data_IF_728811552669
#
_entry.id   IF_728811552669
#
_cell.length_a   1.000
_cell.length_b   1.000
_cell.length_c   1.000
_cell.angle_alpha   90.00
_cell.angle_beta   90.00
_cell.angle_gamma   90.00
#
_symmetry.space_group_name_H-M   'P 1'
#
loop_
_entity.id
_entity.type
_entity.pdbx_description
1 polymer ?
#
# COMPACT_ATOMS: atom_id res chain seq x y z
N UNK A 1 12.70 5.44 -6.73
CA UNK A 1 12.05 4.95 -5.95
C UNK A 1 10.88 5.68 -5.01
N UNK A 2 9.83 4.95 -5.38
CA UNK A 2 8.62 5.95 -4.80
C UNK A 2 8.18 5.47 -3.16
N UNK A 3 8.03 6.59 -2.78
CA UNK A 3 7.15 6.62 -1.20
C UNK A 3 5.81 6.86 -1.32
N UNK A 4 4.69 5.29 -0.30
CA UNK A 4 3.68 5.69 -0.28
C UNK A 4 3.28 6.68 1.07
N UNK A 5 2.03 7.84 0.24
CA UNK A 5 1.51 8.08 0.93
C UNK A 5 -0.24 8.02 0.48
N UNK A 6 -1.03 8.67 2.33
CA UNK A 6 -2.05 8.80 2.51
C UNK A 6 -2.51 10.00 1.67
N UNK A 7 -3.85 10.40 0.90
CA UNK A 7 -4.38 11.05 0.30
C UNK A 7 -6.08 10.94 1.07
N UNK A 8 -6.81 11.96 1.16
CA UNK A 8 -7.85 12.74 1.52
C UNK A 8 -8.98 13.08 0.55
N UNK A 9 -9.87 12.51 0.46
CA UNK A 9 -10.86 13.63 -0.18
C UNK A 9 -11.26 15.30 0.06
N UNK A 10 -10.93 15.49 1.63
CA UNK A 10 -10.65 16.69 2.15
C UNK A 10 -9.39 17.95 1.66
N UNK A 11 -8.15 17.13 0.97
CA UNK A 11 -6.97 17.51 0.89
C UNK A 11 -6.20 17.95 1.60
N UNK A 12 -6.76 17.47 3.32
CA UNK A 12 -5.80 17.67 4.46
C UNK A 12 -4.82 16.79 4.52
N UNK A 13 -3.64 17.71 4.69
CA UNK A 13 -2.65 17.02 5.14
C UNK A 13 -2.33 16.26 6.09
N UNK A 14 -1.74 14.59 6.01
CA UNK A 14 -1.71 13.93 7.24
C UNK A 14 -0.68 14.16 8.28
N UNK A 15 -0.72 14.45 9.38
CA UNK A 15 0.48 14.95 10.15
C UNK A 15 1.04 13.61 10.93
N UNK A 16 1.12 12.41 10.29
CA UNK A 16 1.56 11.26 10.51
C UNK A 16 2.62 11.06 9.45
N UNK A 17 3.62 10.16 9.43
CA UNK A 17 4.35 9.58 9.08
C UNK A 17 5.02 8.18 9.27
N UNK A 18 5.42 7.39 8.48
CA UNK A 18 6.41 6.39 8.80
C UNK A 18 7.29 6.80 9.34
N UNK A 19 7.48 5.94 10.18
CA UNK A 19 8.40 6.39 11.64
C UNK A 19 10.20 5.46 11.68
N UNK A 20 9.99 4.61 11.07
CA UNK A 20 10.97 3.69 11.09
C UNK A 20 11.88 3.35 9.62
N UNK A 21 10.89 3.56 8.43
CA UNK A 21 11.21 3.44 6.88
C UNK A 21 10.56 4.86 6.55
N UNK A 22 11.02 5.47 5.51
CA UNK A 22 10.88 6.17 4.33
C UNK A 22 9.50 5.78 3.36
N UNK A 23 8.84 4.34 3.84
CA UNK A 23 8.12 3.57 2.97
C UNK A 23 8.15 2.91 1.95
N UNK A 24 9.67 3.26 1.36
CA UNK A 24 10.02 2.95 0.01
C UNK A 24 10.14 1.30 -0.25
N UNK A 25 10.57 0.37 1.27
CA UNK A 25 10.08 -0.81 1.13
C UNK A 25 8.56 -1.40 0.89
N UNK A 26 7.98 -0.48 2.06
CA UNK A 26 6.71 -1.12 1.75
C UNK A 26 5.86 -1.00 0.14
N UNK A 27 6.54 -0.10 -0.42
CA UNK A 27 6.03 0.39 -1.65
C UNK A 27 6.44 -0.83 -2.16
N UNK A 28 7.50 -1.22 -2.40
CA UNK A 28 8.58 -1.87 -3.60
C UNK A 28 7.21 -3.81 -3.35
N UNK A 29 7.51 -4.32 -1.39
CA UNK A 29 6.99 -5.37 -1.24
C UNK A 29 5.28 -5.22 -1.44
N UNK A 30 4.55 -4.84 -1.60
CA UNK A 30 3.03 -4.37 -1.24
C UNK A 30 2.32 -4.02 -2.65
N UNK A 31 3.53 -3.44 -3.56
CA UNK A 31 3.05 -3.14 -5.06
C UNK A 31 4.43 -3.58 -6.29
N UNK A 32 5.60 -3.27 -6.10
CA UNK A 32 6.04 -3.84 -7.50
C UNK A 32 6.08 -5.28 -7.20
N UNK A 33 6.80 -5.98 -5.52
CA UNK A 33 6.97 -7.51 -5.97
C UNK A 33 5.51 -8.34 -5.96
N UNK A 34 4.43 -7.73 -5.38
CA UNK A 34 3.02 -8.44 -5.31
C UNK A 34 2.03 -7.93 -6.51
N UNK A 35 2.00 -6.57 -7.22
CA UNK A 35 1.05 -6.47 -8.22
C UNK A 35 1.61 -6.79 -9.42
N UNK A 36 2.91 -6.34 -9.14
CA UNK A 36 3.83 -6.37 -11.07
C UNK A 36 5.21 -7.33 -11.38
N UNK A 37 4.99 -8.25 -9.83
CA UNK A 37 5.90 -9.25 -10.40
C UNK A 37 6.97 -9.06 -10.79
N UNK A 38 7.80 -8.00 -10.31
CA UNK A 38 9.05 -7.00 -11.06
C UNK A 38 10.11 -7.77 -11.20
N UNK A 39 10.32 -9.08 -10.58
CA UNK A 39 11.55 -9.22 -9.98
C UNK A 39 11.71 -10.87 -9.57
N UNK A 40 12.63 -11.80 -9.09
CA UNK A 40 13.10 -12.66 -8.48
C UNK A 40 12.96 -12.64 -7.08
N UNK A 41 12.54 -12.00 -6.70
CA UNK A 41 12.45 -12.39 -5.22
C UNK A 41 10.67 -12.71 -4.72
N UNK A 42 11.01 -13.40 -3.47
CA UNK A 42 9.41 -14.06 -3.39
C UNK A 42 8.43 -13.09 -3.33
N UNK A 43 6.90 -13.28 -3.46
CA UNK A 43 5.86 -12.41 -3.46
C UNK A 43 5.87 -12.47 -1.55
N UNK A 44 6.16 -12.15 -0.83
CA UNK A 44 5.84 -11.92 0.25
C UNK A 44 4.52 -11.58 0.78
N UNK A 45 4.02 -10.99 0.06
CA UNK A 45 2.51 -10.12 0.69
C UNK A 45 1.40 -11.47 0.54
N UNK A 46 1.69 -12.21 -0.72
CA UNK A 46 0.61 -13.15 -1.60
C UNK A 46 1.10 -14.39 -0.52
N UNK A 47 2.49 -14.71 -0.27
CA UNK A 47 2.32 -15.94 0.56
C UNK A 47 1.87 -14.93 2.09
N UNK A 48 1.90 -14.35 2.80
CA UNK A 48 1.12 -14.00 3.91
C UNK A 48 -0.25 -14.14 4.02
N UNK A 49 -0.84 -13.28 2.51
CA UNK A 49 -1.84 -13.07 2.06
C UNK A 49 -2.91 -14.53 2.35
N UNK A 50 -1.95 -15.81 1.74
CA UNK A 50 -2.50 -17.02 1.48
C UNK A 50 -2.33 -17.69 2.97
N UNK A 51 -1.44 -17.79 3.76
CA UNK A 51 -1.33 -18.10 5.18
C UNK A 51 -2.32 -17.86 6.23
N UNK A 52 -2.21 -16.81 6.29
CA UNK A 52 -3.64 -15.86 6.74
C UNK A 52 -4.98 -16.12 6.51
N UNK A 53 -5.51 -16.25 5.21
CA UNK A 53 -6.76 -15.99 4.42
C UNK A 53 -7.22 -14.71 4.90
N UNK A 54 -6.03 -13.55 4.40
CA UNK A 54 -6.25 -12.02 4.66
C UNK A 54 -7.12 -11.97 3.46
N UNK A 55 -7.84 -11.05 3.21
CA UNK A 55 -8.66 -10.17 2.33
C UNK A 55 -7.82 -8.18 2.37
N UNK A 56 -6.39 -8.28 1.85
CA UNK A 56 -5.74 -7.22 1.60
C UNK A 56 -6.44 -6.70 0.45
N UNK A 57 -7.25 -6.77 -0.31
CA UNK A 57 -7.60 -6.11 -1.83
C UNK A 57 -7.50 -4.05 -0.98
N UNK A 58 -8.02 -3.88 0.13
CA UNK A 58 -7.93 -2.35 0.41
C UNK A 58 -6.55 -1.73 0.19
N UNK A 59 -5.51 -3.05 0.68
CA UNK A 59 -3.82 -2.35 0.74
C UNK A 59 -3.70 -2.37 -0.68
N UNK A 60 -4.14 -3.09 -1.32
CA UNK A 60 -3.52 -2.92 -2.62
C UNK A 60 -4.32 -1.92 -3.78
N UNK A 61 -5.10 -1.21 -3.48
CA UNK A 61 -5.95 -0.40 -4.06
C UNK A 61 -4.85 1.14 -4.16
N UNK A 62 -3.90 1.24 -4.87
CA UNK A 62 -2.99 2.37 -5.13
C UNK A 62 -3.10 3.26 -5.89
N UNK A 63 -3.35 4.50 -6.36
CA UNK A 63 -3.31 5.16 -7.27
C UNK A 63 -1.79 5.47 -7.27
N UNK A 64 -1.37 5.71 -8.87
CA UNK A 64 -0.14 6.38 -9.81
C UNK A 64 -0.15 8.24 -9.42
N UNK A 65 0.94 8.63 -9.51
CA UNK A 65 0.63 9.66 -10.13
C UNK A 65 -0.58 10.41 -11.32
N UNK A 66 -1.28 11.09 -11.12
CA UNK A 66 -2.18 11.73 -11.96
C UNK A 66 -1.96 12.57 -13.36
N UNK A 67 -1.56 12.49 -14.25
CA UNK A 67 -1.04 12.76 -15.17
C UNK A 67 -1.75 13.20 -16.48
N UNK A 68 -1.39 13.93 -16.97
CA UNK A 68 -2.36 14.59 -18.31
C UNK A 68 -1.67 13.21 -19.35
N UNK A 69 -2.98 13.43 -20.52
CA UNK A 69 -2.49 12.51 -21.27
C UNK A 69 -1.43 13.25 -22.70
N UNK A 70 -1.53 14.23 -22.06
CA UNK A 70 0.09 15.11 -22.94
C UNK A 70 1.10 14.32 -22.82
N UNK A 71 1.17 14.85 -21.05
CA UNK A 71 2.36 14.42 -20.46
C UNK A 71 2.52 12.77 -20.65
N UNK A 72 1.78 12.06 -20.60
CA UNK A 72 1.89 10.54 -20.63
C UNK A 72 2.20 9.99 -22.15
N UNK A 73 1.90 10.42 -22.91
CA UNK A 73 2.26 10.38 -24.35
C UNK A 73 3.49 11.19 -24.35
N UNK A 74 4.03 12.32 -23.65
CA UNK A 74 5.17 12.71 -24.10
C UNK A 74 6.37 11.92 -23.61
N UNK A 75 6.50 11.15 -22.00
CA UNK A 75 6.55 10.46 -21.67
C UNK A 75 6.86 8.84 -22.00
N UNK A 76 6.37 8.88 -23.25
CA UNK A 76 6.05 7.11 -23.84
C UNK A 76 5.55 6.16 -22.93
N UNK A 77 5.04 6.22 -21.98
CA UNK A 77 4.15 5.68 -21.09
C UNK A 77 2.95 4.95 -21.59
N UNK A 78 2.95 4.80 -22.75
CA UNK A 78 1.08 4.30 -23.73
C UNK A 78 0.64 4.77 -24.47
N UNK A 79 -0.47 4.62 -24.66
CA UNK A 79 -1.24 5.08 -25.68
C UNK A 79 -2.29 5.52 -24.93
N UNK A 80 -3.36 6.20 -25.24
CA UNK A 80 -4.40 6.88 -25.07
C UNK A 80 -5.51 5.45 -23.59
N UNK A 81 -5.58 4.56 -24.89
CA UNK A 81 -6.30 3.50 -24.10
C UNK A 81 -5.83 2.97 -22.40
N UNK A 82 -4.38 2.54 -22.67
CA UNK A 82 -3.41 2.36 -21.23
C UNK A 82 -4.11 4.42 -20.54
N UNK A 83 -3.22 5.04 -20.97
CA UNK A 83 -3.50 6.38 -19.91
C UNK A 83 -5.29 6.27 -18.97
N UNK A 84 -6.39 6.16 -20.40
CA UNK A 84 -7.40 6.28 -19.79
C UNK A 84 -7.91 4.78 -18.70
N UNK A 85 -6.87 3.68 -18.73
CA UNK A 85 -7.27 2.65 -17.69
C UNK A 85 -6.48 2.89 -16.31
N UNK A 86 -4.94 3.86 -16.04
CA UNK A 86 -4.24 3.99 -15.46
C UNK A 86 -4.98 4.93 -14.74
N UNK A 87 -6.05 6.37 -15.26
CA UNK A 87 -6.66 6.93 -14.71
C UNK A 87 -8.01 6.25 -13.92
N UNK A 88 -8.63 5.86 -14.60
CA UNK A 88 -9.90 4.16 -13.80
C UNK A 88 -9.15 3.92 -12.78
N UNK A 89 -7.86 2.95 -12.22
CA UNK A 89 -7.67 2.73 -11.51
C UNK A 89 -7.12 3.66 -10.41
N UNK A 90 -6.26 5.01 -10.81
CA UNK A 90 -6.18 6.15 -9.88
C UNK A 90 -7.46 6.45 -9.14
N UNK A 91 -8.92 6.24 -9.89
CA UNK A 91 -10.18 6.70 -9.83
C UNK A 91 -10.77 5.63 -8.40
N UNK A 92 -10.49 4.49 -8.94
CA UNK A 92 -10.91 2.97 -8.17
C UNK A 92 -10.07 2.98 -6.77
N UNK A 93 -9.27 3.73 -6.83
CA UNK A 93 -8.46 3.71 -5.58
C UNK A 93 -8.78 4.35 -4.33
N UNK A 94 -9.72 5.24 -4.55
CA UNK A 94 -10.59 5.69 -3.52
C UNK A 94 -11.54 4.73 -2.73
N UNK A 95 -11.07 4.71 -1.66
CA UNK A 95 -12.01 3.69 -0.53
C UNK A 95 -12.48 4.21 0.71
N UNK A 96 -13.49 3.70 1.41
CA UNK A 96 -13.29 4.49 2.78
C UNK A 96 -12.55 4.09 3.70
N UNK A 97 -12.18 4.98 4.51
CA UNK A 97 -11.40 4.72 5.52
C UNK A 97 -11.36 3.44 6.71
N UNK A 98 -12.50 3.06 6.63
CA UNK A 98 -12.65 2.17 7.33
C UNK A 98 -12.86 0.62 6.80
N UNK A 99 -12.66 0.43 5.13
CA UNK A 99 -11.94 -0.93 4.59
C UNK A 99 -10.64 -0.98 4.79
N UNK A 100 -10.17 0.44 4.85
CA UNK A 100 -8.14 0.00 4.97
C UNK A 100 -8.00 -0.06 6.35
N UNK A 101 -8.81 0.67 7.30
CA UNK A 101 -8.89 0.31 8.55
C UNK A 101 -8.87 -1.30 9.33
N UNK A 102 -9.97 -1.70 8.53
CA UNK A 102 -10.08 -3.17 8.92
C UNK A 102 -9.07 -4.13 8.15
N UNK A 103 -8.36 -3.89 7.20
CA UNK A 103 -7.83 -4.85 6.08
C UNK A 103 -6.45 -4.62 7.46
N UNK A 104 -5.94 -3.90 7.43
CA UNK A 104 -4.64 -3.19 8.46
C UNK A 104 -4.43 -3.88 10.02
N UNK A 105 -6.10 -4.05 10.29
CA UNK A 105 -6.29 -4.56 11.73
C UNK A 105 -5.77 -6.23 11.35
N UNK A 106 -6.33 -6.51 10.31
CA UNK A 106 -6.32 -7.81 10.56
C UNK A 106 -4.93 -8.43 9.44
N UNK A 107 -4.35 -7.53 9.31
CA UNK A 107 -3.36 -7.76 8.86
C UNK A 107 -2.15 -8.29 9.92
N UNK A 108 -2.29 -6.88 11.03
CA UNK A 108 -1.47 -6.60 11.94
C UNK A 108 -1.99 -7.55 13.39
N UNK A 109 -3.14 -8.13 13.42
CA UNK A 109 -3.20 -8.79 14.37
C UNK A 109 -2.75 -10.38 14.05
N UNK A 110 -2.54 -10.76 12.48
CA UNK A 110 -2.46 -11.68 12.29
C UNK A 110 -1.00 -12.10 12.22
N UNK A 111 0.11 -11.73 12.22
CA UNK A 111 1.40 -11.20 12.92
C UNK A 111 1.44 -11.23 13.82
N UNK A 112 0.92 -10.70 14.74
CA UNK A 112 0.81 -10.83 15.96
C UNK A 112 0.37 -12.17 16.95
N UNK A 113 -0.72 -12.80 16.06
CA UNK A 113 -0.49 -14.33 16.57
C UNK A 113 0.33 -15.00 15.89
N UNK A 114 1.50 -15.03 15.23
CA UNK A 114 2.52 -15.55 14.40
C UNK A 114 3.44 -15.14 14.24
N UNK A 115 4.73 -14.37 15.73
CA UNK A 115 5.80 -13.63 15.75
C UNK A 115 7.02 -14.46 14.87
N UNK A 116 6.40 -15.70 14.52
CA UNK A 116 7.67 -16.56 13.80
C UNK A 116 7.38 -16.85 12.39
N UNK A 117 6.26 -16.29 11.42
CA UNK A 117 5.77 -16.33 10.35
C UNK A 117 6.35 -16.22 9.35
N UNK A 118 7.94 -15.44 9.22
CA UNK A 118 8.54 -14.92 8.19
C UNK A 118 9.66 -16.15 8.14
N UNK A 119 10.37 -16.83 9.30
CA UNK A 119 10.77 -17.82 9.37
C UNK A 119 10.62 -19.09 8.49
N UNK A 120 9.29 -19.53 9.27
CA UNK A 120 8.36 -20.38 8.63
C UNK A 120 8.28 -20.14 6.91
N UNK A 121 8.02 -19.22 6.28
CA UNK A 121 7.98 -19.00 5.14
C UNK A 121 9.12 -18.39 4.33
N UNK A 122 10.44 -18.96 5.05
CA UNK A 122 11.68 -19.04 4.36
C UNK A 122 12.24 -17.67 4.10
N UNK A 123 11.65 -16.31 4.62
CA UNK A 123 11.82 -14.99 4.32
C UNK A 123 12.67 -14.91 5.42
N UNK A 124 13.83 -13.99 5.27
CA UNK A 124 15.08 -14.08 5.92
C UNK A 124 15.68 -12.58 5.58
N UNK A 125 14.80 -11.57 4.66
CA UNK A 125 15.25 -10.34 4.42
C UNK A 125 15.04 -9.52 6.02
N UNK A 126 16.04 -8.46 6.41
CA UNK A 126 15.31 -7.59 7.51
C UNK A 126 14.72 -7.03 7.79
N UNK A 127 13.75 -6.14 6.85
CA UNK A 127 12.91 -5.78 6.68
C UNK A 127 11.71 -6.51 7.27
N UNK A 128 11.43 -7.80 7.30
CA UNK A 128 10.95 -8.35 8.04
C UNK A 128 10.81 -8.68 8.82
N UNK A 129 12.12 -9.37 8.80
CA UNK A 129 12.26 -10.45 10.88
C UNK A 129 12.74 -8.99 11.64
N UNK A 130 13.16 -8.09 10.94
CA UNK A 130 13.46 -6.60 12.65
C UNK A 130 11.63 -6.18 12.52
N UNK A 131 10.93 -6.84 11.89
CA UNK A 131 9.45 -6.22 12.23
C UNK A 131 9.28 -4.96 11.43
N UNK A 132 9.91 -4.25 10.86
CA UNK A 132 9.67 -2.99 9.80
C UNK A 132 8.44 -3.05 9.36
N UNK A 133 8.37 -4.14 8.62
CA UNK A 133 6.78 -4.44 7.63
C UNK A 133 5.48 -3.83 8.83
N UNK A 134 5.52 -4.81 10.00
CA UNK A 134 4.73 -4.49 10.95
C UNK A 134 4.54 -3.31 11.34
N UNK A 135 5.49 -2.24 11.29
CA UNK A 135 5.74 -1.20 11.86
C UNK A 135 5.16 -0.07 11.03
N UNK A 136 5.35 -0.29 9.67
CA UNK A 136 4.68 0.45 8.71
C UNK A 136 3.37 0.06 8.33
N UNK A 137 3.21 -1.04 8.57
CA UNK A 137 1.13 -1.16 8.66
C UNK A 137 1.23 -0.74 9.48
N UNK A 138 1.53 -0.79 10.97
CA UNK A 138 0.93 0.42 12.36
C UNK A 138 1.20 1.72 12.07
N UNK A 139 2.00 2.48 11.55
CA UNK A 139 1.97 3.41 11.08
C UNK A 139 0.69 3.83 9.97
N UNK A 140 0.53 2.92 8.84
CA UNK A 140 -0.51 3.04 7.93
C UNK A 140 -2.02 3.31 8.61
N UNK A 141 -1.93 2.34 9.69
CA UNK A 141 -3.42 2.12 10.28
C UNK A 141 -3.46 3.65 10.81
N UNK A 142 -2.50 4.30 11.87
CA UNK A 142 -2.29 5.52 12.19
C UNK A 142 -2.69 6.81 11.46
N UNK A 143 -2.44 6.60 10.21
CA UNK A 143 -2.74 7.86 9.31
C UNK A 143 -4.57 7.38 8.88
N UNK A 144 -4.91 6.54 8.94
CA UNK A 144 -5.95 6.26 8.23
C UNK A 144 -6.89 6.56 9.37
N UNK A 145 -6.64 6.05 10.57
CA UNK A 145 -7.52 6.70 11.66
C UNK A 145 -7.67 7.82 11.68
N UNK A 146 -6.27 8.70 11.51
CA UNK A 146 -6.64 10.14 11.38
C UNK A 146 -7.76 10.71 10.26
N UNK A 147 -7.47 10.07 9.09
CA UNK A 147 -8.07 10.47 8.05
C UNK A 147 -9.90 10.68 8.45
N UNK A 148 -10.40 9.79 9.11
CA UNK A 148 -11.10 9.08 9.58
C UNK A 148 -11.78 10.04 10.51
N UNK A 149 -11.09 10.30 11.49
CA UNK A 149 -11.20 11.14 12.47
C UNK A 149 -11.75 12.63 12.25
N UNK A 150 -10.64 13.32 11.48
CA UNK A 150 -11.08 14.52 10.56
C UNK A 150 -12.13 14.29 10.02
N UNK A 151 -13.03 13.27 9.87
CA UNK A 151 -13.75 13.84 8.78
C UNK A 151 -13.69 13.31 7.27
N UNK A 152 -12.87 12.84 6.50
CA UNK A 152 -12.63 12.06 5.44
C UNK A 152 -13.86 11.27 5.02
N UNK A 153 -14.27 10.99 4.18
CA UNK A 153 -15.09 10.02 3.22
C UNK A 153 -14.37 8.95 2.93
N UNK A 154 -13.28 9.70 2.11
CA UNK A 154 -12.46 8.77 0.94
C UNK A 154 -11.39 8.92 1.42
N UNK A 155 -10.62 8.18 1.13
CA UNK A 155 -8.83 7.90 1.54
C UNK A 155 -8.40 7.41 0.39
N UNK A 156 -7.22 7.58 -0.14
CA UNK A 156 -6.44 6.73 -1.46
C UNK A 156 -5.05 6.54 -0.93
N UNK A 157 -4.44 5.52 -0.90
CA UNK A 157 -3.03 5.16 -1.16
C UNK A 157 -2.26 5.85 -2.46
N UNK A 158 -1.16 6.68 -2.39
CA UNK A 158 -0.56 7.01 -3.53
C UNK A 158 0.95 6.92 -3.36
N UNK A 159 1.44 6.62 -5.13
CA UNK A 159 3.04 6.85 -5.13
C UNK A 159 3.50 7.98 -5.09
N UNK A 160 4.01 8.71 -4.46
CA UNK A 160 4.60 9.82 -5.26
C UNK A 160 6.55 9.70 -5.07
#
# INVERSE_FOLDING_TARGET
>A
MFTLHLETDTGQPCPYRFTKTDSKFFCAYVFFEHLWEVGNDPDVVGMLKEHFDLDIEPLLKVASEDMSLEDWLAEGYGDEAEWRKQMEMNRAAWQSPQELIQCLQAFIQALDNSPDVFSRLGVSEPYFVKGYFKQDLTDLLRMVEWARDSGARYVRLSMG
#
